data_IF_811994488145
#
_entry.id   IF_811994488145
#
_cell.length_a   1.000
_cell.length_b   1.000
_cell.length_c   1.000
_cell.angle_alpha   90.00
_cell.angle_beta   90.00
_cell.angle_gamma   90.00
#
_symmetry.space_group_name_H-M   'P 1'
#
loop_
_entity.id
_entity.type
_entity.pdbx_description
1 polymer ?
#
# COMPACT_ATOMS: atom_id res chain seq x y z
N UNK A 1 9.35 -4.51 14.23
CA UNK A 1 10.28 -5.38 13.99
C UNK A 1 10.24 -6.92 15.01
N UNK A 2 10.02 -7.85 14.07
CA UNK A 2 9.93 -8.83 15.19
C UNK A 2 11.19 -9.37 15.25
N UNK A 3 11.61 -10.46 16.21
CA UNK A 3 13.28 -11.39 16.21
C UNK A 3 14.22 -10.08 16.05
N UNK A 4 14.46 -8.90 16.88
CA UNK A 4 15.12 -7.27 16.65
C UNK A 4 16.63 -8.15 17.21
N UNK A 5 16.72 -9.24 17.64
CA UNK A 5 17.95 -9.34 18.41
C UNK A 5 18.45 -10.62 17.90
N UNK A 6 17.98 -10.51 17.32
CA UNK A 6 18.51 -12.10 16.48
C UNK A 6 19.64 -11.16 15.23
N UNK A 7 21.02 -11.41 16.00
CA UNK A 7 21.73 -10.62 14.98
C UNK A 7 22.11 -11.71 14.07
N UNK A 8 22.77 -10.67 13.03
CA UNK A 8 22.56 -11.34 11.29
C UNK A 8 22.48 -10.26 10.20
N UNK A 9 22.42 -10.81 9.26
CA UNK A 9 22.06 -9.85 7.79
C UNK A 9 21.23 -8.66 7.50
N UNK A 10 20.11 -9.53 8.64
CA UNK A 10 18.58 -8.68 8.51
C UNK A 10 18.23 -7.53 9.98
N UNK A 11 19.64 -8.13 11.16
CA UNK A 11 19.38 -7.40 12.28
C UNK A 11 20.63 -6.69 12.33
N UNK A 12 21.30 -6.48 11.26
CA UNK A 12 23.00 -5.53 11.35
C UNK A 12 22.14 -4.14 11.56
N UNK A 13 23.45 -3.24 12.11
CA UNK A 13 23.18 -2.03 12.37
C UNK A 13 22.14 -1.22 11.03
N UNK A 14 23.37 -1.34 9.92
CA UNK A 14 23.19 -0.52 8.68
C UNK A 14 21.84 -1.43 8.16
N UNK A 15 20.94 -2.57 8.43
CA UNK A 15 19.16 -3.12 8.32
C UNK A 15 18.38 -2.51 9.01
N UNK A 16 19.05 -2.42 10.34
CA UNK A 16 17.44 -2.05 11.28
C UNK A 16 17.27 -0.19 10.59
N UNK A 17 18.62 0.66 10.66
CA UNK A 17 18.28 1.88 10.17
C UNK A 17 17.85 1.64 9.37
N UNK A 18 17.86 1.24 8.10
CA UNK A 18 16.49 1.10 7.12
C UNK A 18 15.63 1.17 7.44
N UNK A 19 15.18 -0.27 7.69
CA UNK A 19 13.86 -0.45 8.19
C UNK A 19 13.11 0.71 8.57
N UNK A 20 13.95 1.24 9.87
CA UNK A 20 13.38 2.33 10.92
C UNK A 20 13.63 3.56 10.23
N UNK A 21 14.22 4.07 8.76
CA UNK A 21 13.94 5.12 8.06
C UNK A 21 12.13 5.21 6.99
N UNK A 22 12.08 3.47 7.23
CA UNK A 22 10.36 3.77 6.48
C UNK A 22 9.91 4.25 7.42
N UNK A 23 9.40 4.81 8.27
CA UNK A 23 8.59 5.25 9.18
C UNK A 23 8.69 6.86 9.28
N UNK A 24 10.11 7.30 8.81
CA UNK A 24 10.10 8.46 8.97
C UNK A 24 9.69 9.58 7.95
N UNK A 25 8.96 8.64 7.32
CA UNK A 25 7.73 9.71 6.61
C UNK A 25 6.44 10.08 6.49
N UNK A 26 5.97 10.00 8.32
CA UNK A 26 4.98 9.99 8.45
C UNK A 26 5.44 10.46 9.93
N UNK A 27 4.54 12.17 9.98
CA UNK A 27 4.80 12.53 11.83
C UNK A 27 4.47 11.50 12.71
N UNK A 28 3.29 10.53 12.69
CA UNK A 28 3.26 9.68 13.79
C UNK A 28 4.35 8.81 13.40
N UNK A 29 5.11 8.60 13.02
CA UNK A 29 5.95 7.60 12.65
C UNK A 29 6.58 6.83 13.99
N UNK A 30 6.08 5.99 14.34
CA UNK A 30 6.83 4.97 14.98
C UNK A 30 7.83 3.23 14.77
N UNK A 31 8.33 2.74 15.71
CA UNK A 31 9.38 1.71 15.12
C UNK A 31 8.68 0.90 16.74
N UNK A 32 8.34 -0.26 16.61
CA UNK A 32 8.62 -0.85 17.80
C UNK A 32 9.61 -2.36 17.41
N UNK A 33 10.10 -2.77 17.86
CA UNK A 33 11.60 -3.72 18.21
C UNK A 33 10.75 -4.75 19.03
N UNK A 34 10.58 -6.14 18.51
CA UNK A 34 10.82 -7.17 19.71
C UNK A 34 11.63 -7.68 19.73
N UNK A 35 12.48 -7.99 21.09
CA UNK A 35 13.44 -8.43 21.43
C UNK A 35 13.55 -9.19 22.18
N UNK A 36 14.22 -10.14 23.27
CA UNK A 36 14.88 -10.33 24.78
C UNK A 36 15.53 -9.32 24.96
N UNK A 37 16.79 -9.29 23.84
CA UNK A 37 17.79 -8.17 24.87
C UNK A 37 18.19 -7.22 24.07
N UNK A 38 19.17 -5.82 24.09
CA UNK A 38 19.21 -4.95 23.47
C UNK A 38 21.24 -5.30 23.01
N UNK A 39 20.78 -5.47 21.79
CA UNK A 39 21.96 -6.20 20.76
C UNK A 39 23.06 -5.10 20.75
N UNK A 40 24.15 -4.83 20.11
CA UNK A 40 25.23 -3.73 20.08
C UNK A 40 24.43 -3.20 18.59
N UNK A 41 24.42 -4.18 17.86
CA UNK A 41 23.67 -3.88 16.47
C UNK A 41 22.12 -3.10 16.68
N UNK A 42 21.15 -3.24 17.53
CA UNK A 42 20.34 -2.43 18.26
C UNK A 42 20.31 -1.25 18.58
N UNK A 43 21.84 -1.05 19.88
CA UNK A 43 22.10 0.11 20.14
C UNK A 43 22.53 1.15 19.32
N UNK A 44 23.24 0.90 19.00
CA UNK A 44 23.91 1.72 17.55
C UNK A 44 22.93 2.42 16.91
N UNK A 45 21.88 1.79 16.10
CA UNK A 45 20.84 1.84 15.40
C UNK A 45 19.74 2.60 16.04
N UNK A 46 19.27 2.69 17.74
CA UNK A 46 18.44 3.31 18.33
C UNK A 46 19.23 4.91 18.97
N UNK A 47 20.53 4.63 18.95
CA UNK A 47 20.96 6.08 19.45
C UNK A 47 21.34 6.74 17.90
N UNK A 48 21.70 6.17 17.14
CA UNK A 48 22.07 7.04 15.57
C UNK A 48 20.48 7.89 15.74
N UNK A 49 19.65 6.66 15.39
CA UNK A 49 18.02 7.53 15.48
C UNK A 49 17.72 8.69 15.97
N UNK A 50 18.00 8.41 17.67
CA UNK A 50 17.85 9.16 18.22
C UNK A 50 18.81 10.99 18.28
N UNK A 51 19.92 10.61 18.03
CA UNK A 51 20.62 11.64 17.77
C UNK A 51 20.14 12.22 16.68
N UNK A 52 19.61 12.11 15.39
CA UNK A 52 19.15 12.65 14.23
C UNK A 52 17.90 13.25 14.23
N UNK A 53 16.68 12.38 15.52
CA UNK A 53 15.85 13.46 15.81
C UNK A 53 15.81 14.31 16.59
N UNK A 54 16.64 14.35 17.53
CA UNK A 54 16.92 15.29 18.13
C UNK A 54 17.78 16.41 17.74
N UNK A 55 18.74 16.46 16.51
CA UNK A 55 19.13 17.80 15.77
C UNK A 55 17.77 17.97 14.75
N UNK A 56 17.09 17.10 14.42
CA UNK A 56 15.26 17.90 13.35
C UNK A 56 14.84 18.27 14.49
N UNK A 57 15.11 18.18 15.94
CA UNK A 57 13.66 19.06 17.26
C UNK A 57 14.32 20.29 17.14
N UNK A 58 15.71 19.94 17.53
CA UNK A 58 16.43 21.30 17.67
C UNK A 58 16.35 22.40 16.60
N UNK A 59 16.58 22.10 15.07
CA UNK A 59 16.45 22.72 14.28
C UNK A 59 14.91 23.09 14.11
N UNK A 60 14.04 22.44 14.25
CA UNK A 60 12.19 22.80 13.70
C UNK A 60 12.09 23.84 14.49
N UNK A 61 12.45 23.90 15.97
CA UNK A 61 11.95 24.90 17.15
C UNK A 61 13.01 26.15 16.83
N UNK A 62 14.32 25.79 16.39
CA UNK A 62 14.29 27.41 15.84
C UNK A 62 14.11 27.87 14.58
N UNK A 63 13.15 27.39 14.22
CA UNK A 63 12.85 27.68 12.49
C UNK A 63 11.03 28.11 12.97
N UNK A 64 10.88 27.05 13.69
CA UNK A 64 9.22 27.02 14.17
C UNK A 64 9.06 26.10 13.02
N UNK A 65 9.38 25.15 12.57
CA UNK A 65 8.77 24.52 11.42
C UNK A 65 7.98 23.28 12.26
N UNK A 66 6.59 23.82 11.76
CA UNK A 66 5.47 21.89 12.30
C UNK A 66 5.79 20.92 11.75
N UNK A 67 6.09 19.92 11.65
CA UNK A 67 6.39 18.43 10.86
C UNK A 67 4.60 18.09 10.24
N UNK A 68 4.89 18.26 9.06
CA UNK A 68 3.91 18.04 8.43
C UNK A 68 3.85 16.72 7.21
N UNK A 69 2.99 15.66 7.10
CA UNK A 69 3.03 14.73 6.38
C UNK A 69 2.92 14.97 4.71
N UNK A 70 3.78 14.75 4.30
CA UNK A 70 3.71 15.12 2.65
C UNK A 70 3.25 14.23 1.99
N UNK A 71 1.73 14.73 1.52
CA UNK A 71 0.70 14.13 0.72
C UNK A 71 1.17 14.32 -0.49
N UNK A 72 2.42 13.23 -1.19
CA UNK A 72 2.45 12.92 -2.64
C UNK A 72 1.31 12.38 -2.88
N UNK A 73 0.32 13.41 -3.98
CA UNK A 73 -0.32 12.68 -5.27
C UNK A 73 0.43 11.77 -5.92
N UNK A 74 0.04 10.50 -6.00
CA UNK A 74 -0.19 9.29 -7.02
C UNK A 74 0.01 10.10 -8.76
N UNK A 75 1.26 10.31 -9.22
CA UNK A 75 0.91 11.10 -10.34
C UNK A 75 0.12 10.67 -11.13
N UNK A 76 -0.87 11.24 -11.40
CA UNK A 76 -2.27 10.48 -12.51
C UNK A 76 -1.32 11.08 -13.53
N UNK A 77 -1.03 10.23 -14.33
CA UNK A 77 -0.58 10.05 -15.97
C UNK A 77 -1.82 10.09 -16.86
N UNK A 78 -3.24 10.11 -16.67
CA UNK A 78 -4.46 9.99 -17.29
C UNK A 78 -4.34 11.62 -17.12
N UNK A 79 -3.70 12.56 -16.63
CA UNK A 79 -4.07 13.75 -16.45
C UNK A 79 -2.89 14.61 -17.62
N UNK A 80 -2.29 13.79 -18.21
CA UNK A 80 -1.38 14.49 -19.37
C UNK A 80 -1.89 13.60 -20.62
N UNK A 81 -2.80 12.75 -20.86
CA UNK A 81 -3.64 11.71 -21.41
C UNK A 81 -4.80 12.78 -21.95
N UNK A 82 -5.33 13.68 -21.58
CA UNK A 82 -6.47 13.99 -21.93
C UNK A 82 -6.37 15.01 -22.60
N UNK A 83 -6.37 15.08 -24.13
CA UNK A 83 -6.46 16.15 -24.89
C UNK A 83 -7.94 16.80 -24.45
N UNK A 84 -8.13 17.89 -24.85
CA UNK A 84 -9.37 18.87 -24.97
C UNK A 84 -10.81 18.25 -24.74
N UNK A 85 -11.66 18.71 -23.74
CA UNK A 85 -13.03 18.37 -23.82
C UNK A 85 -13.80 17.33 -24.61
N UNK A 86 -15.29 17.13 -23.81
CA UNK A 86 -16.49 16.06 -24.01
C UNK A 86 -16.13 14.85 -23.99
N UNK A 87 -16.52 13.80 -22.69
CA UNK A 87 -17.37 12.96 -22.90
C UNK A 87 -18.02 12.92 -21.90
N UNK A 88 -19.06 12.65 -21.70
CA UNK A 88 -20.16 12.45 -19.89
C UNK A 88 -19.79 11.10 -19.70
N UNK A 89 -19.90 11.18 -18.86
CA UNK A 89 -19.99 9.73 -18.01
C UNK A 89 -21.01 9.05 -17.72
N UNK A 90 -21.24 8.36 -18.10
CA UNK A 90 -22.46 7.41 -18.30
C UNK A 90 -22.83 6.77 -17.13
N UNK A 91 -24.02 6.91 -16.27
CA UNK A 91 -23.71 5.77 -15.50
C UNK A 91 -23.97 5.71 -13.79
N UNK A 92 -24.71 6.95 -12.88
CA UNK A 92 -24.61 7.12 -11.96
C UNK A 92 -26.10 5.86 -11.02
N UNK A 93 -26.30 5.08 -12.33
CA UNK A 93 -27.96 4.38 -12.00
C UNK A 93 -27.89 2.84 -12.21
N UNK A 94 -26.41 2.03 -11.63
CA UNK A 94 -26.38 0.49 -11.47
C UNK A 94 -26.17 0.45 -10.37
N UNK A 95 -26.58 0.55 -9.17
CA UNK A 95 -26.81 -0.32 -7.69
C UNK A 95 -28.11 -1.20 -7.62
N UNK A 96 -28.80 -1.87 -8.44
CA UNK A 96 -29.76 -2.56 -8.73
C UNK A 96 -30.08 -3.52 -9.11
N UNK A 97 -28.91 -4.76 -9.97
CA UNK A 97 -28.56 -5.36 -10.49
C UNK A 97 -27.70 -7.16 -9.85
N UNK A 98 -26.74 -6.40 -8.96
CA UNK A 98 -25.92 -7.54 -8.08
C UNK A 98 -26.26 -8.37 -7.44
N UNK A 99 -27.93 -8.51 -7.12
CA UNK A 99 -28.31 -9.57 -6.34
C UNK A 99 -28.81 -10.77 -7.08
N UNK A 100 -28.87 -10.98 -8.37
CA UNK A 100 -29.26 -12.07 -8.99
C UNK A 100 -28.07 -13.08 -9.43
N UNK A 101 -26.90 -12.31 -8.89
CA UNK A 101 -25.47 -13.21 -9.71
C UNK A 101 -24.69 -13.45 -8.54
N UNK A 102 -25.16 -13.93 -7.34
CA UNK A 102 -24.87 -14.27 -5.99
C UNK A 102 -25.09 -15.95 -6.02
N UNK A 103 -25.52 -16.86 -6.59
CA UNK A 103 -25.80 -18.20 -6.74
C UNK A 103 -24.80 -18.73 -7.80
N UNK A 104 -23.88 -17.92 -8.76
CA UNK A 104 -23.55 -18.90 -9.27
C UNK A 104 -21.55 -18.93 -9.02
N UNK A 105 -21.40 -18.37 -7.81
CA UNK A 105 -20.21 -18.10 -7.48
C UNK A 105 -20.09 -18.83 -5.63
N UNK A 106 -20.61 -19.41 -5.05
CA UNK A 106 -21.18 -19.40 -3.71
C UNK A 106 -20.62 -20.57 -3.73
N UNK A 107 -20.53 -21.23 -4.89
CA UNK A 107 -19.69 -23.00 -4.76
C UNK A 107 -18.34 -23.32 -5.19
N UNK A 108 -17.48 -22.47 -5.59
CA UNK A 108 -16.42 -22.42 -6.12
C UNK A 108 -15.33 -22.52 -5.16
N UNK A 109 -14.68 -23.38 -4.70
CA UNK A 109 -13.45 -23.88 -3.78
C UNK A 109 -12.45 -22.37 -3.62
N UNK A 110 -12.08 -22.11 -2.32
CA UNK A 110 -10.94 -20.49 -2.32
C UNK A 110 -10.27 -20.82 -3.28
N UNK A 111 -9.47 -21.40 -3.39
CA UNK A 111 -8.16 -21.44 -4.35
C UNK A 111 -8.42 -21.48 -5.29
N UNK A 112 -9.35 -21.94 -5.90
CA UNK A 112 -9.87 -21.71 -7.34
C UNK A 112 -10.37 -20.18 -7.60
N UNK A 113 -10.98 -19.98 -6.41
CA UNK A 113 -11.48 -18.08 -6.70
C UNK A 113 -10.24 -17.34 -6.59
N UNK A 114 -9.10 -17.96 -5.58
CA UNK A 114 -7.88 -16.95 -5.99
C UNK A 114 -7.38 -16.72 -6.93
N UNK A 115 -6.96 -18.35 -7.72
CA UNK A 115 -6.59 -18.19 -9.27
C UNK A 115 -7.36 -17.45 -10.11
N UNK A 116 -8.76 -17.50 -10.54
CA UNK A 116 -9.35 -16.62 -11.07
C UNK A 116 -8.82 -14.90 -10.67
N UNK A 117 -9.03 -14.27 -9.50
CA UNK A 117 -8.83 -13.17 -9.25
C UNK A 117 -7.50 -13.05 -9.69
N UNK A 118 -6.25 -13.98 -9.61
CA UNK A 118 -4.48 -13.64 -10.66
C UNK A 118 -4.93 -13.84 -11.64
N UNK A 119 -5.54 -14.27 -12.75
CA UNK A 119 -5.53 -14.27 -13.96
C UNK A 119 -6.52 -13.10 -14.27
N UNK A 120 -7.52 -12.80 -14.12
CA UNK A 120 -7.91 -11.36 -13.73
C UNK A 120 -7.46 -10.05 -13.89
N UNK A 121 -5.98 -9.91 -12.70
CA UNK A 121 -5.19 -9.27 -12.51
C UNK A 121 -4.31 -8.97 -13.42
N UNK A 122 -3.58 -10.32 -14.14
CA UNK A 122 -3.06 -10.30 -15.34
C UNK A 122 -3.37 -9.68 -16.46
N UNK A 123 -4.97 -9.81 -16.88
CA UNK A 123 -5.60 -9.40 -17.87
C UNK A 123 -5.89 -8.08 -17.94
N UNK A 124 -5.90 -7.45 -16.50
CA UNK A 124 -6.20 -5.60 -16.48
C UNK A 124 -5.04 -5.35 -16.67
N UNK A 125 -4.10 -5.78 -16.24
CA UNK A 125 -2.66 -5.38 -16.35
C UNK A 125 -2.09 -4.95 -17.89
N UNK A 126 -2.71 -6.25 -18.28
CA UNK A 126 -2.40 -6.38 -20.05
C UNK A 126 -2.91 -5.39 -20.65
N UNK A 127 -4.46 -5.03 -20.34
CA UNK A 127 -5.69 -4.11 -21.20
C UNK A 127 -5.07 -3.05 -20.97
N UNK A 128 -4.32 -2.73 -19.86
CA UNK A 128 -3.66 -1.31 -19.10
C UNK A 128 -2.90 -0.83 -20.36
N UNK A 129 -1.83 -1.63 -20.03
CA UNK A 129 -1.25 -1.95 -21.31
C UNK A 129 -0.65 -1.65 -22.38
N UNK A 130 -2.02 -2.20 -23.11
CA UNK A 130 -2.82 -2.13 -24.62
C UNK A 130 -3.36 -0.70 -24.61
N UNK A 131 -3.63 0.12 -23.84
CA UNK A 131 -4.37 1.29 -23.36
C UNK A 131 -5.86 0.87 -23.85
N UNK A 132 -6.22 -0.13 -23.12
CA UNK A 132 -7.98 -0.69 -23.41
C UNK A 132 -8.16 -0.23 -21.91
N UNK A 133 -8.54 0.91 -21.57
CA UNK A 133 -9.06 1.58 -20.15
C UNK A 133 -10.57 0.96 -20.12
N UNK A 134 -11.15 0.79 -20.83
CA UNK A 134 -12.92 0.63 -20.60
C UNK A 134 -12.61 -0.88 -20.02
N UNK A 135 -12.03 -1.32 -20.85
CA UNK A 135 -11.74 -3.13 -20.31
C UNK A 135 -10.72 -3.51 -18.96
N UNK A 136 -10.16 -2.53 -18.72
CA UNK A 136 -9.34 -2.86 -17.54
C UNK A 136 -10.13 -1.74 -16.67
N UNK A 137 -10.65 -1.08 -16.39
CA UNK A 137 -11.84 -0.81 -15.68
C UNK A 137 -12.62 -1.69 -15.01
N UNK A 138 -13.72 -2.30 -16.53
CA UNK A 138 -14.59 -3.58 -15.95
C UNK A 138 -13.75 -4.70 -15.18
N UNK A 139 -12.65 -5.11 -15.91
CA UNK A 139 -11.69 -6.27 -15.04
C UNK A 139 -11.49 -6.34 -13.59
N UNK A 140 -11.02 -4.45 -13.69
CA UNK A 140 -11.11 -3.84 -11.81
C UNK A 140 -12.14 -4.30 -10.73
N UNK A 141 -13.47 -3.48 -11.85
CA UNK A 141 -14.65 -3.49 -10.71
C UNK A 141 -14.72 -5.10 -10.67
N UNK A 142 -14.74 -6.32 -11.42
CA UNK A 142 -15.16 -7.62 -11.09
C UNK A 142 -14.01 -7.98 -10.33
N UNK A 143 -12.59 -7.93 -10.19
CA UNK A 143 -11.84 -8.38 -9.34
C UNK A 143 -12.64 -7.86 -7.77
N UNK A 144 -12.58 -6.58 -7.83
CA UNK A 144 -13.14 -5.92 -6.75
C UNK A 144 -14.44 -6.72 -5.84
N UNK A 145 -15.25 -6.74 -6.43
CA UNK A 145 -16.57 -7.76 -5.99
C UNK A 145 -15.98 -9.06 -5.85
N UNK A 146 -15.10 -10.08 -6.56
CA UNK A 146 -14.66 -11.59 -6.05
C UNK A 146 -14.08 -11.33 -5.36
N UNK A 147 -13.09 -10.28 -5.20
CA UNK A 147 -12.35 -9.93 -3.55
C UNK A 147 -13.17 -9.54 -2.24
N UNK A 148 -14.62 -9.10 -2.39
CA UNK A 148 -15.25 -9.05 -1.37
C UNK A 148 -15.97 -10.23 -1.36
N UNK A 149 -16.33 -10.82 -2.25
CA UNK A 149 -16.65 -12.44 -1.75
C UNK A 149 -16.17 -13.21 -1.06
N UNK A 150 -14.83 -13.18 -1.59
CA UNK A 150 -13.44 -14.24 -0.77
C UNK A 150 -13.30 -13.71 0.93
N UNK A 151 -13.21 -12.29 1.07
CA UNK A 151 -13.17 -11.84 2.25
C UNK A 151 -14.73 -12.23 3.17
N UNK A 152 -15.68 -12.29 2.52
CA UNK A 152 -16.83 -12.55 3.11
C UNK A 152 -17.15 -13.85 3.96
N UNK A 153 -16.30 -14.98 2.82
CA UNK A 153 -16.34 -16.18 3.66
C UNK A 153 -15.11 -17.23 4.27
N UNK A 154 -14.40 -15.97 5.05
CA UNK A 154 -13.16 -16.40 5.70
C UNK A 154 -13.71 -15.78 6.79
#
# INVERSE_FOLDING_TARGET
ILDADKEGFLRSETSLIQTIGRAARNVDGQVVMYADTVTDSMQRAISETNRRRGLQQAYNEAHGIDPQTIRKAVTDILAQLRPSETAPVPGAGRRSRARDQRSDFADLPHDELGRLIRTLEEEMHQASADLRFEYAARLRDEIADLKRELREVV
#
